data_IF_081518278615
#
_entry.id   IF_081518278615
#
_cell.length_a   1.000
_cell.length_b   1.000
_cell.length_c   1.000
_cell.angle_alpha   90.00
_cell.angle_beta   90.00
_cell.angle_gamma   90.00
#
_symmetry.space_group_name_H-M   'P 1'
#
loop_
_entity.id
_entity.type
_entity.pdbx_description
1 polymer ?
#
# COMPACT_ATOMS: atom_id res chain seq x y z
N UNK A 1 3.66 11.55 4.91
CA UNK A 1 3.03 10.51 4.23
C UNK A 1 4.25 9.93 3.10
N UNK A 2 3.95 11.00 2.16
CA UNK A 2 5.65 10.31 1.19
C UNK A 2 6.56 10.00 1.51
N UNK A 3 7.34 11.04 2.79
CA UNK A 3 8.61 10.24 2.99
C UNK A 3 8.27 8.83 3.61
N UNK A 4 7.31 8.54 4.28
CA UNK A 4 7.22 7.27 4.97
C UNK A 4 6.96 6.34 3.62
N UNK A 5 6.19 6.45 2.92
CA UNK A 5 5.91 5.39 1.46
C UNK A 5 7.31 5.38 0.76
N UNK A 6 8.35 6.53 0.56
CA UNK A 6 9.97 5.76 0.49
C UNK A 6 10.59 5.01 0.59
N UNK A 7 10.54 5.00 2.05
CA UNK A 7 10.70 4.18 2.93
C UNK A 7 10.05 2.62 2.97
N UNK A 8 8.98 2.39 1.95
CA UNK A 8 8.70 1.55 2.52
C UNK A 8 8.21 0.37 1.06
N UNK A 9 8.81 1.62 -0.20
CA UNK A 9 8.79 1.33 -0.99
C UNK A 9 9.36 0.00 -1.39
N UNK A 10 8.74 -0.75 -2.83
CA UNK A 10 10.05 -1.81 -2.98
C UNK A 10 11.28 -1.43 -3.55
N UNK A 11 12.18 -2.39 -3.89
CA UNK A 11 13.42 -2.32 -4.86
C UNK A 11 14.37 -1.23 -4.25
N UNK A 12 14.47 -1.28 -2.76
CA UNK A 12 15.40 -0.50 -1.73
C UNK A 12 16.71 -1.34 -1.72
N UNK A 13 16.62 -2.59 -2.18
CA UNK A 13 17.84 -3.70 -1.59
C UNK A 13 17.87 -4.26 -2.83
N UNK A 14 19.20 -5.80 -3.64
CA UNK A 14 19.31 -6.68 -4.14
C UNK A 14 18.16 -7.85 -3.40
N UNK A 15 18.01 -7.62 -2.25
CA UNK A 15 17.67 -8.89 -1.49
C UNK A 15 16.05 -8.94 -1.71
N UNK A 16 15.11 -7.88 -2.00
CA UNK A 16 13.89 -7.42 -2.05
C UNK A 16 13.52 -7.59 -3.29
N UNK A 17 11.70 -7.88 -3.40
CA UNK A 17 11.42 -7.58 -4.96
C UNK A 17 12.39 -6.47 -5.86
N UNK A 18 12.49 -6.73 -6.99
CA UNK A 18 13.26 -5.86 -8.17
C UNK A 18 11.88 -4.73 -8.35
N UNK A 19 10.47 -4.78 -7.96
CA UNK A 19 9.54 -3.86 -8.59
C UNK A 19 9.58 -2.87 -8.39
N UNK A 20 9.58 -1.31 -9.78
CA UNK A 20 9.97 -0.56 -9.54
C UNK A 20 8.11 0.57 -9.41
N UNK A 21 8.18 0.41 -7.96
CA UNK A 21 6.55 1.17 -7.89
C UNK A 21 7.24 2.41 -6.85
N UNK A 22 6.88 3.75 -7.31
CA UNK A 22 7.19 4.82 -6.90
C UNK A 22 6.36 4.94 -5.47
N UNK A 23 5.48 4.20 -5.18
CA UNK A 23 4.47 4.63 -4.38
C UNK A 23 4.13 6.02 -4.17
N UNK A 24 3.69 6.24 -4.93
CA UNK A 24 3.05 8.57 -5.26
C UNK A 24 2.05 8.25 -4.69
N UNK A 25 1.49 9.14 -3.29
CA UNK A 25 0.31 8.76 -2.49
C UNK A 25 -0.30 10.23 -3.52
N UNK A 26 -1.80 10.40 -3.85
CA UNK A 26 -2.37 11.27 -4.10
C UNK A 26 -3.67 11.63 -3.39
N UNK A 27 -3.37 13.03 -2.31
CA UNK A 27 -4.94 12.91 -1.76
C UNK A 27 -5.91 13.67 -2.74
N UNK A 28 -7.00 13.03 -2.18
CA UNK A 28 -8.40 13.29 -3.20
C UNK A 28 -9.13 13.95 -2.35
N UNK A 29 -9.56 13.94 -0.86
CA UNK A 29 -10.01 14.53 0.17
C UNK A 29 -9.78 14.78 1.15
N UNK A 30 -10.74 15.45 2.31
CA UNK A 30 -10.44 16.11 3.69
C UNK A 30 -9.31 16.55 4.01
N UNK A 31 -8.97 17.50 2.96
CA UNK A 31 -8.04 18.76 3.05
C UNK A 31 -8.21 19.60 2.52
N UNK A 32 -7.74 20.88 2.70
CA UNK A 32 -7.12 22.54 2.20
C UNK A 32 -5.72 22.70 2.41
N UNK A 33 -5.55 23.56 1.34
CA UNK A 33 -4.35 24.17 1.40
C UNK A 33 -3.88 25.52 1.92
N UNK A 34 -3.51 25.57 2.48
CA UNK A 34 -2.73 26.90 3.88
C UNK A 34 -2.90 27.87 2.55
N UNK A 35 -2.53 29.13 3.45
CA UNK A 35 -2.27 30.48 2.51
C UNK A 35 -0.97 30.55 2.21
N UNK A 36 -0.08 29.52 2.83
CA UNK A 36 1.61 29.46 1.85
C UNK A 36 1.62 28.57 0.50
N UNK A 37 -0.01 28.04 0.28
CA UNK A 37 -0.11 27.23 -1.16
C UNK A 37 0.97 25.98 -1.03
N UNK A 38 1.29 25.53 -0.14
CA UNK A 38 2.79 24.18 0.14
C UNK A 38 1.90 23.71 1.29
N UNK A 39 1.68 23.97 2.72
CA UNK A 39 1.21 23.47 3.63
C UNK A 39 -0.42 22.82 3.43
N UNK A 40 -0.65 21.40 4.00
CA UNK A 40 -2.05 21.05 3.63
C UNK A 40 -2.79 21.02 5.20
N UNK A 41 -3.39 21.82 4.99
CA UNK A 41 -4.33 21.07 6.44
C UNK A 41 -6.08 20.70 6.40
N UNK A 42 -5.60 19.52 7.49
CA UNK A 42 -7.03 18.78 7.24
C UNK A 42 -8.41 19.17 7.86
N UNK A 43 -9.20 19.09 6.58
CA UNK A 43 -11.01 19.69 7.40
C UNK A 43 -11.61 19.22 8.43
N UNK A 44 -11.23 18.14 8.95
CA UNK A 44 -12.02 17.20 10.00
C UNK A 44 -13.14 15.91 9.12
N UNK A 45 -12.87 16.64 7.85
CA UNK A 45 -14.21 15.09 7.24
C UNK A 45 -12.45 14.09 6.71
N UNK A 46 -13.43 12.94 6.04
CA UNK A 46 -12.83 11.89 5.77
C UNK A 46 -11.60 12.03 5.21
N UNK A 47 -10.36 11.92 4.94
CA UNK A 47 -9.30 11.88 4.20
C UNK A 47 -9.05 11.04 3.40
N UNK A 48 -9.00 10.85 1.97
CA UNK A 48 -9.14 9.99 1.44
C UNK A 48 -7.41 10.10 0.16
N UNK A 49 -7.12 8.76 0.45
CA UNK A 49 -5.78 8.58 -0.18
C UNK A 49 -5.72 7.98 -1.09
N UNK A 50 -4.92 7.75 -2.47
CA UNK A 50 -4.32 6.68 -3.59
C UNK A 50 -3.41 6.78 -3.79
N UNK A 51 -3.21 5.40 -4.14
CA UNK A 51 -1.41 5.14 -4.48
C UNK A 51 -1.57 3.94 -5.91
N UNK A 52 -1.38 4.50 -7.10
CA UNK A 52 -1.45 3.82 -8.37
C UNK A 52 -0.92 2.64 -7.97
N UNK A 53 -0.89 1.57 -8.84
CA UNK A 53 0.07 -0.05 -9.40
C UNK A 53 0.35 0.48 -10.77
N UNK A 54 1.53 0.52 -10.48
CA UNK A 54 2.51 1.03 -12.26
C UNK A 54 3.25 -0.05 -12.48
N UNK A 55 3.59 -0.68 -11.78
CA UNK A 55 4.60 -2.35 -12.10
C UNK A 55 3.89 -3.49 -11.97
N UNK A 56 2.38 -3.21 -12.12
CA UNK A 56 2.18 -4.61 -12.50
C UNK A 56 2.33 -5.80 -13.04
N UNK A 57 3.19 -6.61 -13.33
CA UNK A 57 3.50 -7.40 -14.27
C UNK A 57 2.37 -8.55 -14.05
N UNK A 58 1.72 -8.96 -15.14
CA UNK A 58 0.85 -10.11 -15.11
C UNK A 58 1.34 -11.36 -15.85
N UNK A 59 2.66 -11.38 -16.21
CA UNK A 59 2.99 -12.33 -17.11
C UNK A 59 3.97 -13.57 -16.81
N UNK A 60 3.94 -13.44 -15.50
CA UNK A 60 4.78 -14.69 -14.63
C UNK A 60 3.99 -15.48 -13.93
N UNK A 61 2.92 -15.60 -14.27
CA UNK A 61 1.39 -16.47 -13.41
C UNK A 61 1.05 -17.60 -13.94
N UNK A 62 1.39 -18.25 -15.10
CA UNK A 62 1.15 -19.18 -16.10
C UNK A 62 1.10 -20.57 -15.00
N UNK A 63 2.23 -21.09 -14.56
CA UNK A 63 2.16 -22.23 -13.78
C UNK A 63 1.35 -22.11 -12.30
N UNK A 64 1.36 -20.94 -11.84
CA UNK A 64 0.72 -20.60 -10.75
C UNK A 64 -0.83 -20.40 -10.77
N UNK A 65 -0.99 -20.37 -12.34
CA UNK A 65 -2.32 -20.16 -12.18
C UNK A 65 -3.40 -21.96 -11.89
N UNK A 66 -2.34 -22.89 -12.01
CA UNK A 66 -3.11 -24.15 -11.65
C UNK A 66 -2.85 -24.67 -10.23
N UNK A 67 -1.89 -23.71 -9.42
CA UNK A 67 -1.73 -24.64 -8.41
C UNK A 67 -1.98 -23.47 -7.17
N UNK A 68 -2.56 -24.02 -5.87
CA UNK A 68 -2.45 -23.24 -4.93
C UNK A 68 -0.69 -22.78 -4.04
N UNK A 69 -0.44 -21.67 -3.73
CA UNK A 69 1.01 -21.66 -3.43
C UNK A 69 0.93 -21.89 -1.67
N UNK A 70 1.83 -23.12 -1.67
CA UNK A 70 1.65 -22.86 0.08
C UNK A 70 2.10 -21.50 0.75
N UNK A 71 1.79 -21.50 2.10
CA UNK A 71 1.60 -20.23 2.67
C UNK A 71 0.84 -19.17 2.55
N UNK A 72 0.41 -19.14 1.11
CA UNK A 72 -0.36 -18.15 0.79
C UNK A 72 -1.58 -18.27 1.05
N UNK A 73 -2.45 -16.90 1.10
CA UNK A 73 -3.82 -16.96 0.90
C UNK A 73 -4.65 -17.70 -0.36
N UNK A 74 -4.39 -18.63 -1.22
CA UNK A 74 -5.11 -18.63 -2.41
C UNK A 74 -5.88 -19.49 -1.99
N UNK A 75 -5.72 -20.70 -1.17
CA UNK A 75 -6.87 -22.10 -0.69
C UNK A 75 -7.70 -21.01 0.05
N UNK A 76 -7.53 -20.71 1.04
CA UNK A 76 -8.50 -19.82 1.74
C UNK A 76 -9.18 -19.05 1.82
N UNK A 77 -8.86 -17.81 0.09
CA UNK A 77 -9.82 -17.17 -0.58
C UNK A 77 -10.76 -17.83 -1.43
N UNK A 78 -9.95 -19.26 -2.22
CA UNK A 78 -10.96 -19.47 -3.15
C UNK A 78 -12.47 -20.39 -2.33
N UNK A 79 -11.60 -21.17 -0.91
CA UNK A 79 -12.33 -21.85 0.01
C UNK A 79 -13.56 -20.91 0.61
N UNK A 80 -13.37 -19.81 0.75
CA UNK A 80 -14.10 -18.58 1.45
C UNK A 80 -15.74 -17.99 0.33
N UNK A 81 -14.92 -17.68 -0.72
CA UNK A 81 -15.66 -16.77 -1.33
C UNK A 81 -16.10 -17.02 -2.92
N UNK A 82 -15.47 -18.61 -3.02
CA UNK A 82 -15.41 -19.48 -4.98
C UNK A 82 -14.62 -18.56 -5.93
N UNK A 83 -13.93 -17.71 -5.50
CA UNK A 83 -12.96 -16.44 -6.32
C UNK A 83 -11.90 -16.97 -6.02
N UNK A 84 -10.90 -16.84 -6.90
CA UNK A 84 -9.29 -17.04 -6.97
C UNK A 84 -8.35 -15.81 -7.88
N UNK A 85 -7.76 -15.05 -7.12
CA UNK A 85 -6.72 -13.94 -8.34
C UNK A 85 -5.15 -14.26 -7.86
N UNK A 86 -4.89 -15.63 -8.87
CA UNK A 86 -3.89 -16.10 -9.07
C UNK A 86 -2.64 -15.15 -9.45
N UNK A 87 -3.20 -14.28 -9.70
CA UNK A 87 -2.09 -13.17 -10.70
C UNK A 87 -1.31 -12.60 -9.05
N UNK A 88 -1.77 -12.99 -7.69
CA UNK A 88 -0.67 -12.57 -6.42
C UNK A 88 -0.74 -11.15 -6.53
N UNK A 89 -1.95 -10.32 -7.37
CA UNK A 89 -1.87 -9.10 -6.85
C UNK A 89 -3.34 -8.53 -6.42
N UNK A 90 -4.11 -9.15 -5.59
CA UNK A 90 -5.23 -9.07 -5.02
C UNK A 90 -5.14 -8.86 -3.17
N UNK A 91 -6.32 -8.51 -2.97
CA UNK A 91 -6.65 -8.43 -1.40
C UNK A 91 -5.34 -8.57 -0.07
N UNK A 92 -4.68 -10.02 -0.42
CA UNK A 92 -3.60 -10.80 0.28
C UNK A 92 -2.34 -10.25 0.10
N UNK A 93 -2.27 -9.59 -1.01
CA UNK A 93 -0.81 -8.75 -1.49
C UNK A 93 -0.08 -7.74 -0.25
N UNK A 94 0.90 -8.07 -0.47
CA UNK A 94 1.43 -6.89 0.51
C UNK A 94 1.62 -5.46 -0.25
N UNK A 95 0.81 -5.40 -1.25
CA UNK A 95 0.68 -4.11 -1.79
C UNK A 95 -0.50 -3.03 -0.80
N UNK A 96 -1.07 -4.03 -0.05
CA UNK A 96 -2.29 -3.37 0.63
C UNK A 96 -1.01 -2.47 1.99
N UNK A 97 0.06 -3.08 2.46
CA UNK A 97 0.47 -2.10 3.65
C UNK A 97 1.22 -0.70 3.37
N UNK A 98 1.16 -0.41 1.52
CA UNK A 98 0.85 0.83 0.94
C UNK A 98 0.21 1.97 1.82
N UNK A 99 -1.05 1.23 1.76
CA UNK A 99 -2.11 1.74 2.60
C UNK A 99 -2.16 2.39 4.01
N UNK A 100 -1.66 1.48 4.67
CA UNK A 100 -1.42 1.35 6.21
C UNK A 100 -0.29 2.23 6.39
N UNK A 101 0.54 2.10 6.09
CA UNK A 101 1.90 3.30 6.21
C UNK A 101 1.40 4.41 5.46
N UNK A 102 0.59 4.76 4.45
CA UNK A 102 -0.03 5.82 4.66
C UNK A 102 -0.83 6.90 5.56
N UNK A 103 -1.72 5.61 6.03
CA UNK A 103 -2.78 5.94 7.04
C UNK A 103 -1.87 6.01 8.06
N UNK A 104 -1.24 5.41 8.43
CA UNK A 104 0.24 5.61 9.35
C UNK A 104 0.95 7.17 9.57
N UNK A 105 1.39 7.70 8.54
CA UNK A 105 1.95 8.45 8.50
C UNK A 105 0.80 9.51 8.87
N UNK A 106 0.04 10.04 8.47
CA UNK A 106 -1.12 10.42 8.76
C UNK A 106 -1.31 10.83 10.50
N UNK A 107 -1.83 9.27 10.95
CA UNK A 107 -1.88 8.96 12.62
C UNK A 107 -0.80 9.84 13.34
N UNK A 108 0.14 9.47 12.67
CA UNK A 108 1.60 10.11 13.32
C UNK A 108 1.53 11.74 13.61
N UNK A 109 0.67 12.68 12.95
CA UNK A 109 0.68 14.00 12.79
C UNK A 109 -0.54 14.48 13.96
N UNK A 110 -1.22 13.78 14.14
CA UNK A 110 -2.37 13.65 14.75
C UNK A 110 -2.10 13.76 16.40
N UNK A 111 -1.57 12.28 16.53
CA UNK A 111 -1.03 12.10 17.65
C UNK A 111 0.37 12.47 18.28
N UNK A 112 0.88 13.58 18.29
CA UNK A 112 2.16 14.38 18.75
C UNK A 112 2.69 13.74 20.04
N UNK A 113 4.22 13.56 19.74
CA UNK A 113 5.07 12.62 20.56
C UNK A 113 4.41 10.84 20.76
N UNK A 114 3.99 10.66 20.17
CA UNK A 114 3.51 9.21 19.68
C UNK A 114 4.97 8.33 19.28
N UNK A 115 5.75 7.48 20.53
CA UNK A 115 6.58 6.66 20.04
C UNK A 115 6.79 5.14 19.25
N UNK A 116 6.10 5.16 18.05
CA UNK A 116 6.20 3.52 17.93
C UNK A 116 7.23 2.90 17.56
N UNK A 117 7.88 1.91 18.54
CA UNK A 117 8.46 0.85 18.18
C UNK A 117 7.87 -0.33 17.47
N UNK A 118 8.68 -0.54 16.64
CA UNK A 118 8.60 -1.79 16.09
C UNK A 118 8.86 -2.86 16.66
N UNK A 119 8.43 -3.92 16.61
CA UNK A 119 8.83 -5.15 17.21
C UNK A 119 9.49 -6.04 16.22
#
# INVERSE_FOLDING_TARGET
VQADLDKRRPGQSRFVTQRREPDEVKILSGFILDEDGETMITTGTPVSMLIENVDQRSKDYGEIARQYRPGHADYTYDAKYGLRDHRGGGRSSARETAARVAAGALARKVVPGMVVRGA
#
